data_IF_381364152048
#
_entry.id   IF_381364152048
#
_cell.length_a   1.000
_cell.length_b   1.000
_cell.length_c   1.000
_cell.angle_alpha   90.00
_cell.angle_beta   90.00
_cell.angle_gamma   90.00
#
_symmetry.space_group_name_H-M   'P 1'
#
loop_
_entity.id
_entity.type
_entity.pdbx_description
1 polymer ?
#
# COMPACT_ATOMS: atom_id res chain seq x y z
N UNK A 1 16.18 -5.36 7.87
CA UNK A 1 15.04 -5.47 7.21
C UNK A 1 14.14 -5.55 5.36
N UNK A 2 13.27 -6.80 5.88
CA UNK A 2 12.98 -7.59 4.80
C UNK A 2 12.15 -6.75 3.62
N UNK A 3 13.04 -6.29 3.08
CA UNK A 3 12.10 -6.14 1.70
C UNK A 3 11.62 -7.62 1.24
N UNK A 4 10.51 -7.86 1.26
CA UNK A 4 10.38 -9.30 0.54
C UNK A 4 10.00 -8.86 -1.04
N UNK A 5 11.49 -9.24 -1.52
CA UNK A 5 11.90 -8.36 -3.34
C UNK A 5 10.57 -9.80 -3.43
N UNK A 6 10.26 -9.51 -5.05
CA UNK A 6 9.16 -10.66 -5.40
C UNK A 6 9.44 -10.25 -6.86
N UNK A 7 10.35 -10.93 -7.39
CA UNK A 7 10.76 -11.57 -8.04
C UNK A 7 11.08 -12.85 -7.92
N UNK A 8 9.81 -13.78 -7.63
CA UNK A 8 10.38 -15.32 -7.77
C UNK A 8 10.98 -15.59 -9.04
N UNK A 9 11.60 -16.88 -8.83
CA UNK A 9 12.53 -17.41 -9.33
C UNK A 9 11.95 -17.87 -11.17
N UNK A 10 10.47 -17.27 -11.17
CA UNK A 10 9.84 -17.72 -12.14
C UNK A 10 9.30 -16.16 -13.35
N UNK A 11 9.60 -15.10 -12.92
CA UNK A 11 9.57 -13.55 -12.89
C UNK A 11 7.82 -13.67 -12.78
N UNK A 12 7.01 -14.22 -11.93
CA UNK A 12 5.94 -13.54 -12.12
C UNK A 12 5.75 -13.09 -10.38
N UNK A 13 4.73 -11.75 -10.70
CA UNK A 13 4.81 -10.94 -9.22
C UNK A 13 4.35 -11.80 -7.86
N UNK A 14 5.16 -11.20 -6.68
CA UNK A 14 4.74 -12.25 -5.69
C UNK A 14 3.34 -12.29 -4.93
N UNK A 15 2.54 -11.70 -5.50
CA UNK A 15 1.09 -11.77 -4.97
C UNK A 15 0.39 -12.51 -6.20
N UNK A 16 -0.22 -13.83 -5.80
CA UNK A 16 -1.30 -14.08 -6.18
C UNK A 16 -1.94 -13.97 -6.07
N UNK A 17 -2.70 -12.50 -6.00
CA UNK A 17 -4.00 -11.77 -5.23
C UNK A 17 -3.95 -10.81 -6.06
N UNK A 18 -5.22 -10.28 -6.28
CA UNK A 18 -5.40 -8.82 -7.01
C UNK A 18 -4.94 -7.56 -5.80
N UNK A 19 -4.89 -8.63 -4.38
CA UNK A 19 -4.58 -7.38 -3.26
C UNK A 19 -3.19 -6.94 -3.25
N UNK A 20 -2.71 -5.70 -2.84
CA UNK A 20 -1.58 -5.14 -3.29
C UNK A 20 -1.44 -4.97 -1.59
N UNK A 21 -0.69 -5.12 -0.35
CA UNK A 21 -1.07 -4.73 1.34
C UNK A 21 0.33 -3.89 1.28
N UNK A 22 0.45 -2.17 1.61
CA UNK A 22 1.64 -1.66 2.47
C UNK A 22 1.37 -1.49 3.76
N UNK A 23 2.58 -2.11 4.28
CA UNK A 23 2.67 -2.01 5.91
C UNK A 23 3.26 -0.64 6.33
N UNK A 24 3.02 -0.02 6.80
CA UNK A 24 2.75 1.56 7.56
C UNK A 24 3.39 1.66 8.99
N UNK A 25 2.73 0.37 9.70
CA UNK A 25 3.46 0.88 11.33
C UNK A 25 1.49 0.89 11.82
N UNK A 26 1.81 2.11 12.78
CA UNK A 26 0.61 2.40 13.86
C UNK A 26 -0.72 2.62 12.90
N UNK A 27 -1.66 2.72 13.71
CA UNK A 27 -2.92 2.86 12.93
C UNK A 27 -3.50 3.79 13.01
N UNK A 28 -2.93 4.88 13.83
CA UNK A 28 -2.85 6.12 13.14
C UNK A 28 -1.85 6.98 12.41
N UNK A 29 -0.78 6.32 11.84
CA UNK A 29 0.56 5.89 10.29
C UNK A 29 -0.88 5.97 8.99
N UNK A 30 -1.47 4.74 9.41
CA UNK A 30 -2.53 3.90 8.28
C UNK A 30 -3.54 4.84 7.87
N UNK A 31 -4.53 5.26 8.74
CA UNK A 31 -5.67 6.14 8.50
C UNK A 31 -5.08 7.89 8.08
N UNK A 32 -3.84 8.34 8.44
CA UNK A 32 -3.30 9.20 8.37
C UNK A 32 -3.26 9.47 6.44
N UNK A 33 -2.06 8.60 6.14
CA UNK A 33 -1.96 7.71 5.02
C UNK A 33 -3.23 7.59 3.71
N UNK A 34 -3.93 6.91 4.66
CA UNK A 34 -5.14 6.71 3.65
C UNK A 34 -5.82 8.08 3.69
N UNK A 35 -6.15 8.87 4.44
CA UNK A 35 -6.82 10.37 4.27
C UNK A 35 -6.01 10.72 3.03
N UNK A 36 -4.67 10.86 3.23
CA UNK A 36 -4.11 11.41 2.20
C UNK A 36 -4.00 11.31 0.76
N UNK A 37 -4.19 9.84 0.77
CA UNK A 37 -4.23 9.06 -0.63
C UNK A 37 -5.55 9.74 -1.13
N UNK A 38 -6.95 9.55 -0.47
CA UNK A 38 -8.17 9.77 -0.80
C UNK A 38 -8.24 11.17 -1.52
N UNK A 39 -7.51 11.99 -0.87
CA UNK A 39 -7.52 13.42 -0.85
C UNK A 39 -6.98 13.61 -2.77
N UNK A 40 -6.34 12.44 -2.98
CA UNK A 40 -5.50 12.35 -4.44
C UNK A 40 -6.37 11.71 -5.28
N UNK A 41 -7.42 11.32 -4.78
CA UNK A 41 -8.19 10.25 -5.86
C UNK A 41 -7.65 8.93 -5.58
N UNK A 42 -6.99 8.29 -4.86
CA UNK A 42 -6.50 7.22 -4.35
C UNK A 42 -7.01 6.25 -3.43
N UNK A 43 -7.79 5.09 -3.48
CA UNK A 43 -8.56 4.56 -2.61
C UNK A 43 -7.45 3.12 -1.83
N UNK A 44 -6.96 3.98 -0.74
CA UNK A 44 -6.15 2.58 -0.25
C UNK A 44 -6.65 2.61 1.55
N UNK A 45 -7.86 1.61 1.27
CA UNK A 45 -8.38 1.12 2.66
C UNK A 45 -6.96 0.98 3.92
N UNK A 46 -7.13 1.22 4.93
CA UNK A 46 -6.07 1.50 6.40
C UNK A 46 -6.82 0.14 6.85
N UNK A 47 -6.05 -0.96 7.55
CA UNK A 47 -6.38 -2.25 7.92
C UNK A 47 -5.56 -2.16 8.72
N UNK A 48 -6.04 -2.09 10.54
CA UNK A 48 -5.53 -1.60 11.71
C UNK A 48 -6.32 -2.47 12.47
N UNK A 49 -5.43 -2.76 13.89
CA UNK A 49 -6.09 -3.59 15.35
C UNK A 49 -7.47 -3.21 15.47
N UNK A 50 -8.27 -4.36 16.19
CA UNK A 50 -8.13 -5.72 16.06
C UNK A 50 -7.80 -6.66 14.93
N UNK A 51 -7.97 -5.80 13.49
CA UNK A 51 -7.43 -7.56 12.57
C UNK A 51 -6.44 -7.47 11.96
N UNK A 52 -5.76 -6.69 12.34
CA UNK A 52 -4.03 -6.85 12.36
C UNK A 52 -3.44 -6.76 13.82
N UNK A 53 -2.07 -7.22 13.82
CA UNK A 53 -1.57 -6.91 14.66
C UNK A 53 -1.25 -5.36 15.56
N UNK A 54 -0.98 -5.08 16.30
CA UNK A 54 -0.52 -3.65 16.81
C UNK A 54 0.84 -3.76 15.94
N UNK A 55 1.15 -2.57 15.60
CA UNK A 55 2.16 -1.86 15.20
C UNK A 55 2.51 -2.44 13.61
N UNK A 56 1.62 -3.40 13.11
CA UNK A 56 2.02 -3.75 11.79
C UNK A 56 0.04 -3.52 10.59
N UNK A 57 0.00 -2.33 11.56
CA UNK A 57 -1.52 -1.41 10.53
C UNK A 57 -0.71 -1.32 8.95
N UNK A 58 -1.57 -1.61 7.99
CA UNK A 58 -1.03 -1.29 6.54
C UNK A 58 -2.42 -0.97 6.07
N UNK A 59 -2.08 -0.29 4.42
CA UNK A 59 -2.92 -0.19 3.41
C UNK A 59 -3.23 -1.06 2.85
N UNK A 60 -4.53 -1.36 2.24
CA UNK A 60 -5.09 -2.45 1.13
C UNK A 60 -5.37 -1.36 0.02
N UNK A 61 -4.65 -2.03 -1.35
CA UNK A 61 -4.91 -1.52 -2.75
C UNK A 61 -5.70 -2.90 -3.14
N UNK A 62 -6.53 -2.45 -3.87
CA UNK A 62 -7.37 -3.48 -4.74
C UNK A 62 -7.43 -3.60 -5.84
N UNK A 63 -6.82 -4.37 -6.48
CA UNK A 63 -6.60 -4.12 -7.98
C UNK A 63 -7.46 -5.11 -8.94
N UNK A 64 -7.92 -3.96 -10.10
CA UNK A 64 -8.93 -4.89 -11.03
C UNK A 64 -8.39 -4.86 -12.48
N UNK A 65 -9.10 -5.83 -12.97
CA UNK A 65 -8.60 -5.42 -14.80
C UNK A 65 -9.11 -4.40 -15.21
N UNK A 66 -9.90 -3.50 -14.53
CA UNK A 66 -10.34 -2.01 -15.02
C UNK A 66 -9.68 -1.36 -15.27
N UNK A 67 -8.60 -1.40 -14.25
CA UNK A 67 -7.28 0.12 -14.19
C UNK A 67 -6.64 -0.61 -15.10
N UNK A 68 -6.29 1.00 -15.92
CA UNK A 68 -4.84 0.67 -17.14
C UNK A 68 -3.79 1.04 -16.11
N UNK A 69 -2.77 0.52 -16.98
CA UNK A 69 -1.18 1.25 -16.57
C UNK A 69 -0.93 1.73 -15.61
N UNK A 70 -1.04 3.58 -16.33
CA UNK A 70 -1.21 4.83 -16.23
C UNK A 70 -2.20 5.20 -14.53
N UNK A 71 -3.09 4.19 -14.50
CA UNK A 71 -3.75 4.68 -13.13
C UNK A 71 -3.12 3.29 -11.95
N UNK A 72 -2.36 2.51 -12.04
CA UNK A 72 -1.38 1.70 -11.57
C UNK A 72 -0.19 2.71 -11.31
N UNK A 73 0.53 3.13 -11.95
CA UNK A 73 1.68 4.24 -12.00
C UNK A 73 1.22 5.37 -11.20
N UNK A 74 0.43 6.12 -11.46
CA UNK A 74 -0.44 6.87 -10.49
C UNK A 74 -0.74 6.85 -9.00
N UNK A 75 -1.52 5.32 -8.75
CA UNK A 75 -1.84 4.83 -7.25
C UNK A 75 -0.67 4.68 -6.66
N UNK A 76 0.89 4.09 -7.60
CA UNK A 76 2.33 4.01 -7.17
C UNK A 76 2.95 5.35 -6.66
N UNK A 77 3.22 5.97 -7.29
CA UNK A 77 3.41 7.82 -7.18
C UNK A 77 3.09 8.25 -5.67
N UNK A 78 1.30 8.03 -6.07
CA UNK A 78 0.83 8.71 -4.91
C UNK A 78 1.44 7.95 -3.25
N UNK A 79 1.43 7.29 -3.43
CA UNK A 79 2.08 6.16 -2.13
C UNK A 79 3.17 6.71 -2.31
N UNK A 80 4.27 6.57 -3.00
CA UNK A 80 5.25 6.58 -2.58
C UNK A 80 5.58 8.32 -2.18
N UNK A 81 4.94 8.99 -2.52
CA UNK A 81 4.64 10.46 -1.96
C UNK A 81 4.25 10.94 -0.95
N UNK A 82 3.21 10.19 -0.41
CA UNK A 82 2.46 9.56 1.12
C UNK A 82 3.35 9.47 1.95
N UNK A 83 4.17 8.13 1.75
CA UNK A 83 4.81 7.21 2.25
C UNK A 83 6.66 8.51 3.01
N UNK A 84 7.11 9.18 1.60
CA UNK A 84 8.00 10.67 2.16
C UNK A 84 7.34 11.64 2.88
N UNK A 85 5.75 12.03 2.61
CA UNK A 85 5.45 13.33 3.04
C UNK A 85 5.22 12.24 4.70
N UNK A 86 4.66 11.48 5.39
CA UNK A 86 4.37 11.21 6.41
C UNK A 86 5.96 10.05 6.98
N UNK A 87 7.30 10.79 6.58
CA UNK A 87 8.63 9.99 6.85
C UNK A 87 8.69 8.52 7.21
N UNK A 88 8.17 7.57 6.55
CA UNK A 88 7.88 6.29 7.29
C UNK A 88 8.76 5.65 5.38
N UNK A 89 9.60 6.07 5.19
CA UNK A 89 10.46 5.51 3.97
C UNK A 89 11.66 5.57 5.16
N UNK A 90 12.06 4.28 5.57
CA UNK A 90 13.22 3.94 6.74
C UNK A 90 14.59 3.50 5.75
#
# INVERSE_FOLDING_TARGET
MRIVAPFGESGAPPFVTPIVPLVVGTAGQACRVSAALRARGILAVAIRPPTVPDGTARLRFSVSAAHSPDDLARAAEAAAWALERFQLLR
#
